data_IF_207799577469
#
_entry.id   IF_207799577469
#
_cell.length_a   1.000
_cell.length_b   1.000
_cell.length_c   1.000
_cell.angle_alpha   90.00
_cell.angle_beta   90.00
_cell.angle_gamma   90.00
#
_symmetry.space_group_name_H-M   'P 1'
#
loop_
_entity.id
_entity.type
_entity.pdbx_description
1 polymer ?
#
# COMPACT_ATOMS: atom_id res chain seq x y z
N UNK A 1 -32.39 6.44 36.79
CA UNK A 1 -32.47 5.69 35.87
C UNK A 1 -31.33 6.16 34.70
N UNK A 2 -30.80 7.39 34.75
CA UNK A 2 -29.71 8.56 34.29
C UNK A 2 -28.11 7.35 34.74
N UNK A 3 -28.13 7.69 35.80
CA UNK A 3 -27.11 7.35 36.04
C UNK A 3 -26.67 5.60 36.08
N UNK A 4 -27.64 4.47 36.19
CA UNK A 4 -27.04 3.44 35.94
C UNK A 4 -26.82 2.90 34.21
N UNK A 5 -27.47 3.93 33.42
CA UNK A 5 -27.23 3.86 31.81
C UNK A 5 -25.75 4.31 31.84
N UNK A 6 -25.48 5.47 32.27
CA UNK A 6 -24.05 5.69 31.95
C UNK A 6 -22.88 4.82 32.62
N UNK A 7 -23.35 4.10 33.98
CA UNK A 7 -22.13 3.60 34.65
C UNK A 7 -22.38 2.08 33.69
N UNK A 8 -22.93 1.80 32.95
CA UNK A 8 -23.33 0.90 32.01
C UNK A 8 -22.30 1.22 30.86
N UNK A 9 -22.69 2.33 30.32
CA UNK A 9 -21.67 2.71 29.11
C UNK A 9 -20.22 2.40 29.73
N UNK A 10 -20.01 3.30 30.57
CA UNK A 10 -18.73 3.62 31.16
C UNK A 10 -17.75 2.03 31.20
N UNK A 11 -18.64 1.33 32.17
CA UNK A 11 -18.14 -0.18 32.71
C UNK A 11 -18.29 -1.22 30.35
N UNK A 12 -18.83 -1.07 29.87
CA UNK A 12 -18.91 -1.47 28.35
C UNK A 12 -17.53 -0.86 27.85
N UNK A 13 -17.97 0.39 28.10
CA UNK A 13 -16.24 0.99 27.26
C UNK A 13 -14.77 0.79 27.61
N UNK A 14 -15.00 0.28 29.13
CA UNK A 14 -13.67 0.27 29.85
C UNK A 14 -13.49 -1.09 29.43
N UNK A 15 -14.67 -2.55 29.63
CA UNK A 15 -14.60 -3.79 29.09
C UNK A 15 -13.99 -3.96 27.38
N UNK A 16 -14.54 -2.89 27.15
CA UNK A 16 -14.04 -3.25 25.55
C UNK A 16 -12.74 -2.70 25.34
N UNK A 17 -12.32 -2.00 25.84
CA UNK A 17 -10.97 -0.96 26.54
C UNK A 17 -9.61 -1.99 26.74
N UNK A 18 -10.36 -2.86 27.54
CA UNK A 18 -9.71 -3.75 28.16
C UNK A 18 -9.28 -5.36 27.24
N UNK A 19 -10.29 -5.21 26.48
CA UNK A 19 -10.70 -6.71 25.37
C UNK A 19 -9.63 -5.89 24.32
N UNK A 20 -9.15 -4.72 23.84
CA UNK A 20 -8.18 -4.43 23.10
C UNK A 20 -6.81 -5.20 23.05
N UNK A 21 -6.97 -6.27 22.27
CA UNK A 21 -5.56 -6.60 22.15
C UNK A 21 -5.08 -5.40 21.50
N UNK A 22 -3.75 -4.68 22.61
CA UNK A 22 -2.76 -3.18 21.58
C UNK A 22 -1.84 -4.55 20.61
N UNK A 23 -1.97 -4.53 19.44
CA UNK A 23 -1.14 -4.88 18.95
C UNK A 23 -0.37 -3.93 18.28
N UNK A 24 1.40 -4.19 18.77
CA UNK A 24 2.66 -3.48 18.48
C UNK A 24 3.18 -3.43 16.95
N UNK A 25 3.02 -2.51 16.07
CA UNK A 25 3.74 -2.35 14.97
C UNK A 25 5.24 -2.28 15.15
N UNK A 26 6.83 -2.08 15.00
CA UNK A 26 8.01 -2.07 14.79
C UNK A 26 7.65 -1.60 17.04
N UNK A 27 7.27 -2.00 17.77
CA UNK A 27 7.11 -2.01 19.41
C UNK A 27 6.69 -1.00 19.82
N UNK A 28 6.46 0.31 19.02
CA UNK A 28 5.93 1.30 19.38
C UNK A 28 4.65 2.24 18.54
N UNK A 29 4.54 1.23 17.19
CA UNK A 29 3.54 1.90 16.21
C UNK A 29 2.11 1.63 16.96
N UNK A 30 1.09 1.70 17.45
CA UNK A 30 -0.10 1.30 17.91
C UNK A 30 -1.02 0.82 16.51
N UNK A 31 -1.76 -0.35 17.15
CA UNK A 31 -2.67 -0.57 16.40
C UNK A 31 -4.19 -0.52 16.80
N UNK A 32 -4.82 -0.27 16.27
CA UNK A 32 -6.12 -0.40 16.36
C UNK A 32 -7.26 -0.96 15.80
N UNK A 33 -8.24 -2.57 16.26
CA UNK A 33 -8.62 -2.84 15.82
C UNK A 33 -10.31 -2.33 15.76
N UNK A 34 -11.01 -1.54 15.24
CA UNK A 34 -11.78 -1.10 15.45
C UNK A 34 -13.25 -2.60 14.89
N UNK A 35 -13.30 -3.05 13.68
CA UNK A 35 -14.09 -3.90 13.17
C UNK A 35 -12.51 -5.49 12.76
N UNK A 36 -12.83 -6.55 13.10
CA UNK A 36 -11.94 -7.63 12.79
C UNK A 36 -11.83 -8.16 11.30
N UNK A 37 -10.40 -8.23 10.84
CA UNK A 37 -10.47 -9.43 9.78
C UNK A 37 -11.02 -10.48 10.11
N UNK A 38 -11.68 -10.75 8.38
CA UNK A 38 -12.03 -12.38 8.63
C UNK A 38 -10.82 -13.51 8.81
N UNK A 39 -11.66 -14.65 9.33
CA UNK A 39 -11.22 -15.84 10.57
C UNK A 39 -9.80 -16.02 9.73
N UNK A 40 -9.45 -15.92 8.21
CA UNK A 40 -8.68 -17.08 7.42
C UNK A 40 -7.41 -15.82 7.43
N UNK A 41 -7.34 -14.20 7.73
CA UNK A 41 -6.65 -13.67 7.49
C UNK A 41 -5.86 -12.70 8.94
N UNK A 42 -4.44 -13.46 9.50
CA UNK A 42 -3.72 -13.36 10.23
C UNK A 42 -2.92 -11.85 10.21
N UNK A 43 -3.50 -10.77 10.75
CA UNK A 43 -2.95 -9.55 10.71
C UNK A 43 -1.77 -9.72 11.77
N UNK A 44 -1.76 -10.25 13.03
CA UNK A 44 -0.53 -10.56 13.48
C UNK A 44 0.68 -11.06 12.43
N UNK A 45 0.54 -11.94 11.88
CA UNK A 45 1.21 -12.59 10.88
C UNK A 45 1.86 -11.16 9.75
N UNK A 46 1.27 -11.06 8.98
CA UNK A 46 0.96 -10.14 7.88
C UNK A 46 2.36 -8.85 8.81
N UNK A 47 1.82 -8.27 9.76
CA UNK A 47 2.72 -7.34 10.58
C UNK A 47 4.38 -8.06 10.68
N UNK A 48 4.28 -9.23 10.95
CA UNK A 48 5.40 -9.39 11.85
C UNK A 48 6.38 -10.15 9.94
N UNK A 49 5.59 -10.38 8.72
CA UNK A 49 6.43 -10.36 7.83
C UNK A 49 7.10 -8.85 7.57
N UNK A 50 5.64 -7.84 7.21
CA UNK A 50 6.09 -5.94 7.18
C UNK A 50 7.36 -6.04 8.24
N UNK A 51 7.38 -6.14 9.42
CA UNK A 51 8.38 -6.06 9.87
C UNK A 51 9.59 -6.65 9.67
N UNK A 52 9.81 -7.52 9.21
CA UNK A 52 11.08 -8.73 8.30
C UNK A 52 11.78 -7.77 7.28
N UNK A 53 10.51 -7.25 6.80
CA UNK A 53 11.44 -6.50 5.20
C UNK A 53 11.45 -5.11 5.32
N UNK A 54 10.81 -4.40 5.85
CA UNK A 54 10.96 -3.13 5.87
C UNK A 54 12.22 -2.30 6.81
N UNK A 55 12.88 -1.48 6.56
CA UNK A 55 13.56 -0.71 7.22
C UNK A 55 13.16 0.31 8.33
N UNK A 56 12.86 -0.43 9.67
CA UNK A 56 12.63 0.35 10.77
C UNK A 56 13.35 1.74 10.52
N UNK A 57 14.18 2.42 10.38
CA UNK A 57 14.43 3.64 10.47
C UNK A 57 14.15 4.76 9.42
N UNK A 58 13.15 4.36 8.56
CA UNK A 58 12.32 4.53 6.84
C UNK A 58 11.24 5.33 7.80
N UNK A 59 10.26 3.88 9.08
CA UNK A 59 9.45 4.07 9.40
C UNK A 59 8.76 5.41 10.39
N UNK A 60 9.29 6.54 10.35
CA UNK A 60 9.25 8.03 10.95
C UNK A 60 7.82 8.14 10.68
N UNK A 61 6.86 8.19 10.13
CA UNK A 61 6.06 9.30 9.73
C UNK A 61 4.88 8.46 10.02
N UNK A 62 4.76 7.78 10.59
CA UNK A 62 3.87 6.17 10.98
C UNK A 62 3.38 6.33 12.71
N UNK A 63 2.24 7.29 13.26
CA UNK A 63 1.68 7.41 14.27
C UNK A 63 1.22 5.93 14.44
N UNK A 64 -0.03 5.51 13.73
CA UNK A 64 -1.00 4.31 14.44
C UNK A 64 -1.57 3.68 12.85
N UNK A 65 -1.85 2.24 13.01
CA UNK A 65 -2.38 1.46 12.24
C UNK A 65 -3.94 1.51 12.64
N UNK A 66 -4.89 1.68 11.61
CA UNK A 66 -6.39 1.40 12.11
C UNK A 66 -6.83 0.14 11.20
N UNK A 67 -7.25 -0.65 11.66
CA UNK A 67 -8.31 -1.63 11.19
C UNK A 67 -9.14 -1.81 11.53
N UNK A 68 -10.54 -1.70 10.27
CA UNK A 68 -11.55 -1.96 10.02
C UNK A 68 -12.75 -0.92 8.63
N UNK A 69 -13.55 -1.03 9.11
CA UNK A 69 -14.61 -0.30 7.97
C UNK A 69 -14.47 1.66 7.93
N UNK A 70 -13.83 1.90 6.79
CA UNK A 70 -14.00 3.05 6.65
C UNK A 70 -14.32 3.58 5.52
N UNK A 71 -15.57 4.73 5.59
CA UNK A 71 -15.97 5.13 4.65
C UNK A 71 -15.03 6.09 3.38
N UNK A 72 -14.12 6.71 3.69
CA UNK A 72 -13.29 7.20 2.55
C UNK A 72 -12.40 5.83 2.14
N UNK A 73 -12.12 4.68 2.23
CA UNK A 73 -11.71 3.61 1.76
C UNK A 73 -12.49 3.07 0.80
N UNK A 74 -13.65 2.65 1.32
CA UNK A 74 -14.91 2.47 0.46
C UNK A 74 -14.99 3.33 -0.82
N UNK A 75 -15.22 4.53 -0.47
CA UNK A 75 -15.41 5.67 -1.66
C UNK A 75 -14.44 5.51 -2.99
N UNK A 76 -13.11 5.42 -2.46
CA UNK A 76 -11.84 5.17 -3.23
C UNK A 76 -11.69 3.69 -3.77
N UNK A 77 -12.63 2.77 -3.65
CA UNK A 77 -12.31 1.27 -3.68
C UNK A 77 -11.17 0.73 -3.63
N UNK A 78 -10.78 1.35 -2.01
CA UNK A 78 -9.26 0.44 -2.06
C UNK A 78 -9.30 0.04 -0.77
N UNK A 79 -8.13 -0.64 -0.77
CA UNK A 79 -8.20 -1.64 0.77
C UNK A 79 -7.56 -1.48 2.09
N UNK A 80 -6.26 -0.10 1.48
CA UNK A 80 -5.14 0.32 2.38
C UNK A 80 -5.67 1.62 2.07
N UNK A 81 -4.95 2.80 3.14
CA UNK A 81 -4.48 4.07 2.54
C UNK A 81 -3.48 4.61 3.97
N UNK A 82 -2.67 5.59 3.48
CA UNK A 82 -1.75 6.28 4.49
C UNK A 82 -2.34 7.57 4.25
N UNK A 83 -2.43 8.19 5.65
CA UNK A 83 -3.18 9.45 5.90
C UNK A 83 -3.01 10.20 7.12
N UNK A 84 -2.24 11.47 6.97
CA UNK A 84 -1.71 12.14 8.16
C UNK A 84 -1.07 11.29 9.08
N UNK A 85 -0.32 10.46 9.11
CA UNK A 85 0.63 9.46 9.80
C UNK A 85 0.07 8.64 10.06
N UNK A 86 -0.96 8.18 9.93
CA UNK A 86 -2.08 6.96 10.16
C UNK A 86 -1.99 5.77 8.64
N UNK A 87 -1.89 4.64 9.10
CA UNK A 87 -2.26 3.65 8.16
C UNK A 87 -3.79 3.39 8.20
N UNK A 88 -4.53 3.26 7.36
CA UNK A 88 -5.84 2.60 7.29
C UNK A 88 -6.45 1.69 6.68
N UNK A 89 -6.53 0.52 7.32
CA UNK A 89 -6.71 -1.08 6.43
C UNK A 89 -8.07 -1.28 6.65
N UNK A 90 -8.64 -1.64 5.70
CA UNK A 90 -10.24 -2.60 5.49
C UNK A 90 -10.10 -3.43 6.19
N UNK A 91 -11.30 -3.97 6.92
CA UNK A 91 -11.54 -5.33 6.92
C UNK A 91 -11.81 -5.96 6.15
N UNK A 92 -11.73 -6.04 5.05
CA UNK A 92 -12.46 -6.80 3.93
C UNK A 92 -11.05 -7.16 3.35
N UNK A 93 -10.50 -8.48 3.30
CA UNK A 93 -9.06 -8.95 2.71
C UNK A 93 -9.79 -9.72 1.99
N UNK A 94 -8.50 -10.24 1.34
CA UNK A 94 -9.10 -11.51 0.22
C UNK A 94 -7.89 -12.69 0.77
N UNK A 95 -6.49 -12.12 1.39
CA UNK A 95 -5.64 -13.26 2.34
C UNK A 95 -4.58 -12.29 2.85
N UNK A 96 -3.44 -13.05 3.39
CA UNK A 96 -2.73 -12.29 4.08
C UNK A 96 -1.45 -12.04 3.42
N UNK A 97 -1.24 -12.52 1.71
CA UNK A 97 -0.20 -12.08 1.16
C UNK A 97 -0.85 -10.42 0.22
N UNK A 98 -2.30 -10.55 -0.23
CA UNK A 98 -2.75 -9.37 -0.24
C UNK A 98 -2.51 -7.91 0.40
N UNK A 99 -2.94 -8.61 1.65
CA UNK A 99 -2.52 -7.40 3.06
C UNK A 99 -1.37 -7.14 3.38
N UNK A 100 -0.16 -7.48 3.22
CA UNK A 100 0.69 -7.81 2.84
C UNK A 100 1.45 -6.70 2.01
N UNK A 101 0.58 -6.97 0.88
CA UNK A 101 1.19 -5.75 0.20
C UNK A 101 0.64 -4.86 -0.53
N UNK A 102 -0.64 -4.13 0.30
CA UNK A 102 -1.28 -3.16 0.58
C UNK A 102 -0.13 -2.83 1.92
N UNK A 103 0.14 -2.79 3.05
CA UNK A 103 0.57 -2.78 3.93
C UNK A 103 1.87 -2.08 3.62
N UNK A 104 2.89 -2.70 2.66
CA UNK A 104 4.06 -2.35 2.36
C UNK A 104 4.07 -1.17 1.41
N UNK A 105 2.95 -1.32 0.42
CA UNK A 105 2.93 0.08 -0.55
C UNK A 105 2.03 1.22 0.40
N UNK A 106 1.55 0.97 1.60
CA UNK A 106 1.00 2.42 2.20
C UNK A 106 2.46 2.90 2.88
N UNK A 107 2.54 2.49 3.37
CA UNK A 107 4.38 2.14 3.87
C UNK A 107 5.21 2.80 3.34
N UNK A 108 5.06 2.75 1.98
CA UNK A 108 6.06 3.43 1.36
C UNK A 108 5.74 4.99 0.64
N UNK A 109 4.54 4.74 1.04
CA UNK A 109 4.15 6.80 0.59
C UNK A 109 4.00 7.26 2.23
N UNK A 110 4.24 6.66 3.67
CA UNK A 110 4.89 7.30 4.17
C UNK A 110 6.01 7.79 4.34
N UNK A 111 7.05 6.88 3.46
CA UNK A 111 8.37 7.14 3.06
C UNK A 111 8.34 8.45 2.08
N UNK A 112 7.61 8.25 1.53
CA UNK A 112 8.12 9.04 0.43
C UNK A 112 7.14 10.58 0.47
N UNK A 113 6.44 10.79 1.61
CA UNK A 113 5.97 11.49 2.06
C UNK A 113 6.92 12.54 3.23
N UNK A 114 7.77 11.89 3.69
CA UNK A 114 8.89 12.61 4.38
C UNK A 114 10.10 12.29 3.65
N UNK A 115 10.62 11.30 3.20
CA UNK A 115 12.30 11.47 2.18
C UNK A 115 12.05 11.99 0.93
N UNK A 116 10.58 12.45 0.22
CA UNK A 116 10.30 12.50 -1.12
C UNK A 116 11.28 13.49 -1.82
N UNK A 117 11.89 14.47 -1.25
CA UNK A 117 12.89 15.73 -1.72
C UNK A 117 14.24 14.80 -1.82
N UNK A 118 14.63 13.76 -1.25
CA UNK A 118 16.18 13.15 -1.54
C UNK A 118 15.42 12.31 -2.44
N UNK A 119 14.23 11.71 -2.47
CA UNK A 119 14.31 10.01 -3.29
C UNK A 119 14.24 10.88 -4.69
N UNK A 120 13.21 12.05 -4.75
CA UNK A 120 13.19 12.57 -6.38
C UNK A 120 13.87 13.70 -6.60
N UNK A 121 14.67 14.67 -5.64
CA UNK A 121 15.05 15.83 -6.09
C UNK A 121 16.43 16.03 -6.75
N UNK A 122 16.93 15.19 -7.24
CA UNK A 122 18.27 14.77 -7.73
C UNK A 122 17.84 14.16 -9.38
N UNK A 123 16.73 14.10 -10.19
CA UNK A 123 16.02 13.69 -11.06
C UNK A 123 16.74 12.19 -11.58
N UNK A 124 17.24 11.54 -10.68
CA UNK A 124 18.05 9.77 -11.07
C UNK A 124 16.96 9.05 -11.06
N UNK A 125 16.12 9.02 -10.51
CA UNK A 125 14.74 8.05 -10.23
C UNK A 125 14.14 8.00 -11.95
N UNK A 126 13.36 9.80 -11.95
CA UNK A 126 12.90 10.16 -12.95
C UNK A 126 13.79 9.56 -14.51
N UNK A 127 15.47 9.82 -14.43
CA UNK A 127 15.85 9.42 -15.57
C UNK A 127 15.48 7.58 -16.28
N UNK A 128 15.92 6.99 -14.96
CA UNK A 128 16.07 5.27 -14.39
C UNK A 128 15.11 5.12 -15.57
N UNK A 129 13.57 5.56 -14.68
CA UNK A 129 12.20 5.48 -15.19
C UNK A 129 11.63 5.28 -16.24
N UNK A 130 12.34 6.62 -17.18
CA UNK A 130 11.86 7.13 -18.39
C UNK A 130 13.41 6.18 -19.27
N UNK A 131 14.47 5.91 -18.53
CA UNK A 131 15.39 4.71 -19.24
C UNK A 131 14.73 3.48 -19.86
N UNK A 132 14.15 2.62 -18.19
CA UNK A 132 13.54 1.30 -18.32
C UNK A 132 12.13 1.63 -19.40
N UNK A 133 11.23 2.45 -19.52
CA UNK A 133 10.99 2.75 -20.39
C UNK A 133 11.03 2.91 -21.66
N UNK A 134 12.07 3.54 -22.24
CA UNK A 134 12.54 3.43 -23.41
C UNK A 134 13.08 1.96 -23.62
N UNK A 135 13.55 1.62 -23.20
CA UNK A 135 14.22 0.35 -23.13
C UNK A 135 13.21 -1.05 -23.48
N UNK A 136 11.56 -0.73 -23.04
CA UNK A 136 10.48 -2.06 -23.18
C UNK A 136 10.03 -1.12 -24.68
N UNK A 137 9.73 0.21 -25.09
CA UNK A 137 9.64 0.74 -26.14
C UNK A 137 10.43 0.05 -26.91
N UNK A 138 11.74 0.06 -27.11
CA UNK A 138 12.35 -0.80 -27.77
C UNK A 138 12.25 -2.45 -28.44
N UNK A 139 12.43 -3.02 -27.24
CA UNK A 139 11.86 -4.45 -26.82
C UNK A 139 10.56 -4.29 -27.60
N UNK A 140 9.88 -3.78 -27.47
CA UNK A 140 8.43 -4.23 -28.33
C UNK A 140 8.22 -3.62 -29.78
N UNK A 141 8.80 -2.96 -30.07
CA UNK A 141 9.29 -2.50 -31.40
C UNK A 141 10.07 -3.77 -32.18
N UNK A 142 11.22 -4.42 -31.44
CA UNK A 142 11.62 -5.85 -32.05
C UNK A 142 11.03 -6.40 -32.20
N UNK A 143 9.57 -6.94 -31.48
CA UNK A 143 9.01 -7.60 -31.68
C UNK A 143 7.65 -7.56 -32.50
N UNK A 144 7.65 -6.47 -33.12
CA UNK A 144 6.70 -5.51 -33.96
C UNK A 144 5.45 -5.17 -33.48
N UNK A 145 5.19 -5.07 -32.12
CA UNK A 145 4.57 -4.35 -31.90
C UNK A 145 4.14 -2.94 -32.13
N UNK A 146 2.92 -2.51 -32.50
CA UNK A 146 2.68 -0.76 -33.43
C UNK A 146 2.78 -0.34 -31.61
N UNK A 147 3.44 0.52 -30.98
CA UNK A 147 3.68 1.57 -30.30
C UNK A 147 3.97 2.83 -30.37
N UNK A 148 3.91 3.27 -29.88
CA UNK A 148 4.40 4.94 -30.00
C UNK A 148 5.16 5.50 -29.11
N UNK A 149 6.10 6.05 -29.36
CA UNK A 149 7.57 6.29 -28.53
C UNK A 149 7.58 7.50 -27.43
N UNK A 150 6.23 8.16 -27.85
CA UNK A 150 5.69 9.21 -27.18
C UNK A 150 5.33 9.05 -25.89
N UNK A 151 3.96 7.93 -26.08
CA UNK A 151 4.11 6.86 -25.21
C UNK A 151 4.58 6.75 -23.52
N UNK A 152 5.87 6.02 -24.69
CA UNK A 152 6.48 5.91 -23.57
C UNK A 152 8.03 6.64 -22.23
N UNK A 153 8.05 8.14 -23.23
CA UNK A 153 8.30 8.69 -23.03
C UNK A 153 8.07 9.95 -21.96
N UNK A 154 6.32 9.82 -21.53
CA UNK A 154 5.70 10.52 -20.92
C UNK A 154 5.94 10.03 -19.51
N UNK A 155 5.77 10.95 -18.35
CA UNK A 155 6.06 10.10 -17.32
C UNK A 155 4.92 10.53 -16.43
N UNK A 156 3.79 11.30 -16.79
CA UNK A 156 2.33 11.11 -16.44
C UNK A 156 1.73 10.12 -16.53
N UNK A 157 0.58 9.77 -15.25
CA UNK A 157 -0.38 8.69 -15.55
C UNK A 157 -1.12 8.40 -16.89
N UNK A 158 -1.53 7.53 -17.65
CA UNK A 158 -2.28 7.58 -18.37
C UNK A 158 -2.78 6.35 -18.38
N UNK A 159 -4.06 6.15 -18.40
CA UNK A 159 -4.86 5.17 -18.93
C UNK A 159 -5.22 4.30 -20.15
N UNK A 160 -5.27 4.73 -21.32
CA UNK A 160 -4.77 4.59 -22.69
C UNK A 160 -3.13 3.74 -23.02
N UNK A 161 -2.40 4.14 -22.25
CA UNK A 161 -0.44 3.55 -21.72
C UNK A 161 -0.69 1.93 -20.89
N UNK A 162 -1.70 2.62 -19.67
CA UNK A 162 -2.01 1.23 -19.09
C UNK A 162 -2.68 0.52 -19.96
N UNK A 163 -3.98 0.17 -20.65
CA UNK A 163 -4.65 -0.50 -21.12
C UNK A 163 -3.71 -1.18 -22.24
N UNK A 164 -2.82 -0.50 -22.91
CA UNK A 164 -1.89 -0.95 -23.65
C UNK A 164 -1.10 -1.87 -23.26
N UNK A 165 -0.62 -1.41 -22.20
CA UNK A 165 0.61 -2.23 -21.67
C UNK A 165 -0.57 -3.79 -21.22
N UNK A 166 -1.29 -3.79 -20.47
CA UNK A 166 -2.03 -5.17 -19.47
C UNK A 166 -3.33 -5.31 -20.32
N UNK A 167 -3.86 -5.15 -21.32
CA UNK A 167 -4.88 -5.39 -21.69
C UNK A 167 -4.39 -5.51 -23.59
N UNK A 168 -3.79 -4.60 -24.02
CA UNK A 168 -3.15 -5.15 -25.22
C UNK A 168 -1.79 -5.94 -25.93
N UNK A 169 -0.84 -5.83 -24.93
CA UNK A 169 0.17 -6.74 -24.81
C UNK A 169 0.13 -8.11 -24.24
N UNK A 170 -0.79 -7.58 -22.95
CA UNK A 170 -0.81 -8.66 -21.74
C UNK A 170 0.19 -8.76 -20.31
N UNK A 171 -0.26 -8.82 -19.51
CA UNK A 171 0.69 -9.29 -17.97
C UNK A 171 1.81 -10.33 -18.46
N UNK A 172 1.37 -11.42 -18.91
CA UNK A 172 2.67 -12.17 -18.97
C UNK A 172 3.71 -12.43 -20.05
N UNK A 173 3.14 -11.36 -21.41
CA UNK A 173 4.18 -10.57 -22.26
C UNK A 173 5.01 -9.65 -21.80
N UNK A 174 4.69 -8.87 -21.04
CA UNK A 174 4.80 -7.68 -20.28
C UNK A 174 5.89 -8.14 -19.22
N UNK A 175 5.74 -8.76 -18.42
CA UNK A 175 6.76 -10.21 -16.87
C UNK A 175 8.17 -10.30 -17.75
N UNK A 176 8.04 -11.02 -19.47
CA UNK A 176 8.50 -11.81 -19.86
C UNK A 176 9.54 -10.52 -20.68
N UNK A 177 8.82 -9.59 -20.79
CA UNK A 177 10.05 -8.62 -22.07
C UNK A 177 10.43 -8.04 -20.89
N UNK A 178 10.16 -7.81 -19.55
CA UNK A 178 10.63 -6.96 -18.27
C UNK A 178 11.22 -7.33 -17.39
N UNK A 179 12.11 -8.67 -17.20
CA UNK A 179 12.64 -9.66 -16.56
C UNK A 179 14.12 -9.06 -16.73
N UNK A 180 14.40 -8.19 -18.09
CA UNK A 180 16.07 -8.27 -17.55
C UNK A 180 16.09 -6.74 -17.81
N UNK A 181 15.18 -5.97 -17.40
CA UNK A 181 15.24 -4.48 -17.01
C UNK A 181 14.82 -3.86 -15.61
N UNK A 182 14.75 -4.96 -14.69
CA UNK A 182 14.38 -4.93 -13.23
C UNK A 182 15.21 -5.90 -12.73
N UNK A 183 16.44 -5.67 -11.64
CA UNK A 183 16.81 -6.25 -10.88
C UNK A 183 15.90 -7.30 -9.88
#
# INVERSE_FOLDING_TARGET
>A
MQNLKLANYIKKSSDDLANRKETLFFTNITVYIKDPLPEHVSLGAVLTRAEAVLPKRLITNLDAIYVGEFEHLKKREVNAAFQDGALYISNVQDDEDDLLDDVIHEIAHSVEEEYGLQIYGNGIIEKEFTGKRKQLYNILRSYDYDVQKSEFLNVDFSEDFDDLLYKGIGYDKLEHFTMGLFP
#
